data_IF_075883186401
#
_entry.id   IF_075883186401
#
_cell.length_a   1.000
_cell.length_b   1.000
_cell.length_c   1.000
_cell.angle_alpha   90.00
_cell.angle_beta   90.00
_cell.angle_gamma   90.00
#
_symmetry.space_group_name_H-M   'P 1'
#
loop_
_entity.id
_entity.type
_entity.pdbx_description
1 polymer ?
#
# COMPACT_ATOMS: atom_id res chain seq x y z
N UNK A 1 -40.71 58.05 50.62
CA UNK A 1 -39.83 58.28 50.06
C UNK A 1 -39.40 56.89 49.27
N UNK A 2 -38.60 55.92 49.66
CA UNK A 2 -38.20 55.03 49.16
C UNK A 2 -38.82 54.05 48.38
N UNK A 3 -39.67 53.64 48.76
CA UNK A 3 -40.71 52.73 47.92
C UNK A 3 -40.95 53.38 46.67
N UNK A 4 -41.22 54.63 46.54
CA UNK A 4 -41.34 54.78 45.58
C UNK A 4 -40.35 54.83 44.09
N UNK A 5 -39.32 55.62 44.65
CA UNK A 5 -38.16 55.71 44.15
C UNK A 5 -37.98 54.67 43.30
N UNK A 6 -37.39 53.23 44.34
CA UNK A 6 -37.39 51.91 43.86
C UNK A 6 -38.39 51.36 42.70
N UNK A 7 -39.45 51.81 42.59
CA UNK A 7 -40.71 51.56 41.88
C UNK A 7 -40.32 52.03 40.37
N UNK A 8 -40.12 53.21 40.56
CA UNK A 8 -39.79 54.01 39.40
C UNK A 8 -38.33 53.53 38.70
N UNK A 9 -37.14 53.07 39.53
CA UNK A 9 -36.01 52.48 39.13
C UNK A 9 -36.53 51.10 38.45
N UNK A 10 -36.91 49.84 38.90
CA UNK A 10 -37.75 48.79 38.48
C UNK A 10 -38.31 49.29 36.91
N UNK A 11 -39.33 50.37 36.77
CA UNK A 11 -39.93 50.59 35.53
C UNK A 11 -39.02 51.01 34.56
N UNK A 12 -37.87 51.73 34.94
CA UNK A 12 -36.91 52.20 33.99
C UNK A 12 -36.19 51.03 33.50
N UNK A 13 -35.88 49.77 34.57
CA UNK A 13 -35.25 48.94 34.10
C UNK A 13 -35.77 48.10 33.32
N UNK A 14 -36.62 47.58 33.52
CA UNK A 14 -38.11 46.71 32.49
C UNK A 14 -37.99 47.41 31.16
N UNK A 15 -37.89 49.01 30.97
CA UNK A 15 -38.53 49.89 29.79
C UNK A 15 -37.23 49.42 29.10
N UNK A 16 -35.38 49.43 29.64
CA UNK A 16 -34.66 49.44 29.34
C UNK A 16 -34.32 48.16 28.51
N UNK A 17 -35.16 46.76 29.17
CA UNK A 17 -34.97 45.40 29.18
C UNK A 17 -35.60 45.61 27.49
N UNK A 18 -36.43 46.13 28.01
CA UNK A 18 -37.97 45.62 26.82
C UNK A 18 -37.61 46.08 25.19
N UNK A 19 -37.09 47.85 25.73
CA UNK A 19 -36.40 48.27 24.46
C UNK A 19 -35.09 47.52 23.95
N UNK A 20 -34.51 46.95 24.59
CA UNK A 20 -33.26 46.11 24.28
C UNK A 20 -33.53 45.05 23.71
N UNK A 21 -34.71 44.10 23.86
CA UNK A 21 -35.07 42.86 23.31
C UNK A 21 -35.82 43.12 22.17
N UNK A 22 -36.36 44.32 22.34
CA UNK A 22 -37.45 44.68 20.54
C UNK A 22 -36.24 45.31 19.93
N UNK A 23 -34.97 45.76 19.75
CA UNK A 23 -34.02 46.30 18.93
C UNK A 23 -33.30 45.30 18.76
N UNK A 24 -32.83 43.93 19.81
CA UNK A 24 -31.97 43.04 19.35
C UNK A 24 -31.94 42.36 18.28
N UNK A 25 -33.44 41.84 17.50
CA UNK A 25 -33.28 41.10 16.42
C UNK A 25 -32.77 41.82 15.17
N UNK A 26 -33.33 43.07 14.76
CA UNK A 26 -33.29 44.28 14.15
C UNK A 26 -31.93 44.44 13.75
N UNK A 27 -31.19 44.66 15.07
CA UNK A 27 -29.54 44.84 15.08
C UNK A 27 -28.90 43.72 14.75
N UNK A 28 -29.33 42.68 15.41
CA UNK A 28 -28.86 41.01 15.26
C UNK A 28 -28.68 40.60 13.66
N UNK A 29 -29.96 41.24 12.98
CA UNK A 29 -30.04 40.72 11.51
C UNK A 29 -28.94 41.76 10.42
N UNK A 30 -28.98 43.46 10.85
CA UNK A 30 -28.09 43.92 10.32
C UNK A 30 -26.49 43.56 10.50
N UNK A 31 -26.19 43.43 11.45
CA UNK A 31 -24.60 42.63 11.73
C UNK A 31 -24.69 41.23 10.98
N UNK A 32 -25.48 40.54 11.19
CA UNK A 32 -25.54 39.23 10.15
C UNK A 32 -25.19 39.27 8.52
N UNK A 33 -26.00 40.48 8.40
CA UNK A 33 -26.13 40.81 6.96
C UNK A 33 -24.66 41.40 6.51
N UNK A 34 -24.44 42.19 7.13
CA UNK A 34 -22.71 42.80 7.21
C UNK A 34 -21.76 41.99 7.05
N UNK A 35 -21.92 40.77 7.99
CA UNK A 35 -20.57 40.12 8.04
C UNK A 35 -20.83 39.59 6.93
N UNK A 36 -22.59 38.61 6.39
CA UNK A 36 -22.66 37.65 5.46
C UNK A 36 -21.74 38.37 3.91
N UNK A 37 -21.96 40.12 3.79
CA UNK A 37 -21.48 40.42 2.76
C UNK A 37 -20.13 40.66 2.55
N UNK A 38 -19.57 41.53 3.70
CA UNK A 38 -18.21 41.29 4.16
C UNK A 38 -17.50 40.16 3.59
N UNK A 39 -17.98 38.83 4.39
CA UNK A 39 -17.15 37.35 4.22
C UNK A 39 -17.47 36.73 2.54
N UNK A 40 -18.64 37.31 1.64
CA UNK A 40 -18.90 37.17 0.35
C UNK A 40 -17.87 37.98 -0.10
N UNK A 41 -17.41 39.20 -0.47
CA UNK A 41 -16.67 39.99 -0.64
C UNK A 41 -15.43 39.20 -0.74
N UNK A 42 -14.36 39.04 0.15
CA UNK A 42 -13.80 38.40 1.01
C UNK A 42 -13.33 37.11 -0.03
N UNK A 43 -14.27 36.20 0.04
CA UNK A 43 -14.29 34.72 -0.48
C UNK A 43 -14.05 35.33 -2.07
N UNK A 44 -15.21 36.29 -2.71
CA UNK A 44 -14.86 36.57 -3.70
C UNK A 44 -13.76 36.79 -4.43
N UNK A 45 -12.81 38.01 -3.83
CA UNK A 45 -12.06 37.77 -3.80
C UNK A 45 -10.53 36.93 -3.40
N UNK A 46 -10.42 35.76 -2.84
CA UNK A 46 -9.87 35.10 -2.54
C UNK A 46 -9.84 33.70 -4.06
N UNK A 47 -11.13 33.89 -4.13
CA UNK A 47 -11.53 32.59 -5.21
C UNK A 47 -11.22 33.44 -6.84
N UNK A 48 -11.09 34.15 -6.75
CA UNK A 48 -10.33 35.07 -7.59
C UNK A 48 -9.24 34.95 -8.04
N UNK A 49 -8.51 35.28 -7.07
CA UNK A 49 -6.80 35.46 -6.97
C UNK A 49 -6.56 33.64 -7.16
N UNK A 50 -6.68 32.58 -6.35
CA UNK A 50 -7.00 31.65 -6.65
C UNK A 50 -7.32 30.78 -8.02
N UNK A 51 -8.53 31.53 -8.45
CA UNK A 51 -8.26 31.19 -10.15
C UNK A 51 -7.76 31.63 -11.20
N UNK A 52 -6.69 32.93 -10.63
CA UNK A 52 -5.55 33.46 -11.11
C UNK A 52 -4.19 32.67 -11.07
N UNK A 53 -4.42 32.51 -9.95
CA UNK A 53 -3.07 31.72 -9.66
C UNK A 53 -2.82 30.06 -9.95
N UNK A 54 -3.63 29.50 -9.89
CA UNK A 54 -4.54 28.34 -10.42
C UNK A 54 -4.19 28.39 -12.43
N UNK A 55 -4.78 29.76 -12.99
CA UNK A 55 -4.30 29.49 -13.98
C UNK A 55 -2.80 29.64 -15.17
N UNK A 56 -1.67 30.79 -13.93
CA UNK A 56 -0.45 31.00 -14.06
C UNK A 56 0.31 29.48 -13.51
N UNK A 57 -0.41 28.61 -12.59
CA UNK A 57 0.17 27.41 -12.51
C UNK A 57 0.17 26.44 -13.70
N UNK A 58 -0.77 26.48 -14.23
CA UNK A 58 -1.22 25.75 -15.60
C UNK A 58 -0.10 25.78 -16.76
N UNK A 59 -0.35 27.18 -16.69
CA UNK A 59 0.58 27.67 -17.80
C UNK A 59 1.86 27.22 -18.01
N UNK A 60 2.36 27.49 -16.65
CA UNK A 60 3.69 27.13 -16.15
C UNK A 60 3.91 25.86 -16.56
N UNK A 61 2.69 24.50 -16.00
CA UNK A 61 3.02 23.62 -15.94
C UNK A 61 3.09 23.09 -17.47
N UNK A 62 2.05 23.47 -18.10
CA UNK A 62 2.11 22.88 -19.87
C UNK A 62 3.69 23.99 -20.27
N UNK A 63 4.00 24.52 -20.11
CA UNK A 63 5.05 24.93 -20.37
C UNK A 63 6.28 23.78 -20.30
N UNK A 64 6.58 23.56 -19.39
CA UNK A 64 7.59 22.51 -18.68
C UNK A 64 6.95 20.96 -19.17
N UNK A 65 5.89 21.13 -19.55
CA UNK A 65 5.40 19.41 -19.84
C UNK A 65 5.79 19.64 -21.42
N UNK A 66 5.67 20.88 -22.72
CA UNK A 66 5.83 20.31 -23.75
C UNK A 66 7.30 20.11 -23.74
N UNK A 67 7.99 20.94 -22.70
CA UNK A 67 9.75 21.15 -23.08
C UNK A 67 9.99 19.69 -23.03
N UNK A 68 9.39 18.86 -21.55
CA UNK A 68 9.64 17.37 -21.35
C UNK A 68 9.44 16.38 -22.62
N UNK A 69 8.05 16.59 -23.18
CA UNK A 69 7.80 16.05 -24.76
C UNK A 69 9.06 16.28 -25.55
N UNK A 70 9.42 17.19 -25.85
CA UNK A 70 10.29 17.39 -26.80
C UNK A 70 11.74 16.64 -26.54
N UNK A 71 12.18 16.81 -25.44
CA UNK A 71 13.24 15.85 -25.03
C UNK A 71 13.39 14.42 -24.92
N UNK A 72 11.79 13.75 -24.56
CA UNK A 72 11.43 12.83 -24.71
C UNK A 72 11.59 12.12 -26.22
N UNK A 73 10.53 13.08 -26.54
CA UNK A 73 10.86 12.83 -28.12
C UNK A 73 12.06 12.51 -29.41
N UNK A 74 13.20 13.82 -29.00
CA UNK A 74 14.08 13.97 -29.98
C UNK A 74 15.28 12.68 -29.26
N UNK A 75 14.75 11.82 -28.26
CA UNK A 75 15.77 10.51 -27.87
C UNK A 75 15.32 9.34 -27.99
N UNK A 76 16.47 8.50 -28.83
CA UNK A 76 15.66 7.05 -28.53
C UNK A 76 14.66 6.83 -29.34
N UNK A 77 13.63 5.53 -29.51
CA UNK A 77 12.37 5.22 -30.47
C UNK A 77 11.46 6.03 -30.67
N UNK A 78 10.65 6.71 -31.96
CA UNK A 78 9.49 7.28 -32.19
C UNK A 78 8.86 7.71 -30.84
N UNK A 79 8.27 8.92 -30.71
CA UNK A 79 7.39 9.58 -29.77
C UNK A 79 6.01 8.65 -29.55
N UNK A 80 5.68 8.22 -30.80
CA UNK A 80 4.55 7.23 -30.94
C UNK A 80 5.01 6.23 -30.65
N UNK A 81 5.94 5.46 -30.49
CA UNK A 81 6.37 3.92 -30.29
C UNK A 81 6.39 4.25 -28.78
N UNK A 82 7.20 5.49 -27.68
CA UNK A 82 7.17 5.22 -26.46
C UNK A 82 5.72 5.89 -26.27
N UNK A 83 4.84 6.50 -26.59
CA UNK A 83 3.34 6.58 -25.97
C UNK A 83 2.97 5.49 -26.07
N UNK A 84 2.72 4.63 -27.07
CA UNK A 84 2.03 3.79 -27.10
C UNK A 84 2.99 2.23 -26.08
N UNK A 85 4.15 2.52 -26.02
CA UNK A 85 4.58 1.63 -24.32
C UNK A 85 4.35 1.87 -23.34
N UNK A 86 4.00 3.15 -22.78
CA UNK A 86 3.85 3.52 -21.66
C UNK A 86 2.67 3.83 -21.53
N UNK A 87 1.55 3.46 -22.82
CA UNK A 87 -0.04 3.16 -22.66
C UNK A 87 -0.59 1.97 -22.21
N UNK A 88 0.65 0.63 -23.00
CA UNK A 88 0.51 -0.68 -22.57
C UNK A 88 0.89 -1.00 -21.03
N UNK A 89 1.87 -0.37 -21.03
CA UNK A 89 2.18 -0.41 -19.31
C UNK A 89 1.39 0.21 -18.43
N UNK A 90 0.67 1.32 -18.51
CA UNK A 90 -0.14 1.27 -17.63
C UNK A 90 -1.21 1.36 -17.91
N UNK A 91 -1.58 0.89 -19.07
CA UNK A 91 -2.77 0.15 -19.00
C UNK A 91 -2.51 -1.50 -18.24
N UNK A 92 -1.87 -2.20 -18.67
CA UNK A 92 -0.89 -2.97 -18.11
C UNK A 92 -1.28 -2.94 -16.22
N UNK A 93 -0.79 -2.01 -15.95
CA UNK A 93 -0.22 -1.52 -14.28
C UNK A 93 -2.05 -1.88 -13.48
N UNK A 94 -2.83 -1.17 -14.54
CA UNK A 94 -4.28 -1.21 -13.92
C UNK A 94 -5.15 -2.45 -13.70
N UNK A 95 -4.90 -2.81 -15.03
CA UNK A 95 -5.49 -4.49 -14.82
C UNK A 95 -4.75 -5.36 -14.16
N UNK A 96 -3.38 -4.99 -13.66
CA UNK A 96 -3.16 -5.45 -12.43
C UNK A 96 -3.40 -5.41 -10.91
N UNK A 97 -3.32 -3.86 -10.94
CA UNK A 97 -3.73 -3.16 -9.71
C UNK A 97 -5.06 -3.52 -8.91
N UNK A 98 -6.19 -3.85 -10.21
CA UNK A 98 -7.57 -3.99 -10.10
C UNK A 98 -7.67 -4.91 -8.21
N UNK A 99 -8.68 -4.70 -7.49
CA UNK A 99 -9.29 -5.55 -6.95
C UNK A 99 -9.18 -7.00 -6.54
N UNK A 100 -9.12 -7.29 -7.94
CA UNK A 100 -9.99 -8.69 -8.10
C UNK A 100 -8.49 -9.42 -9.51
N UNK A 101 -7.87 -8.49 -9.51
CA UNK A 101 -6.62 -8.74 -10.60
C UNK A 101 -6.26 -9.58 -10.26
N UNK A 102 -4.85 -10.71 -10.95
CA UNK A 102 -3.50 -11.68 -10.97
C UNK A 102 -3.11 -10.97 -9.60
N UNK A 103 -2.77 -9.91 -9.41
CA UNK A 103 -1.85 -9.77 -8.50
C UNK A 103 -2.41 -9.62 -6.64
N UNK A 104 -3.70 -9.18 -7.12
CA UNK A 104 -4.72 -9.39 -5.69
C UNK A 104 -4.66 -10.81 -5.43
N UNK A 105 -4.75 -11.43 -6.30
CA UNK A 105 -5.22 -12.81 -6.69
C UNK A 105 -3.55 -13.60 -5.56
N UNK A 106 -2.75 -13.50 -6.29
CA UNK A 106 -1.65 -13.91 -5.17
C UNK A 106 -1.36 -13.62 -4.06
N UNK A 107 -1.25 -12.57 -3.60
CA UNK A 107 -1.28 -11.32 -2.58
C UNK A 107 -1.73 -12.12 -1.52
N UNK A 108 -3.47 -12.62 -2.10
CA UNK A 108 -4.43 -13.42 -0.95
C UNK A 108 -4.25 -13.79 -0.68
N UNK A 109 -3.69 -15.13 -1.44
CA UNK A 109 -3.21 -16.60 -1.46
C UNK A 109 -2.12 -16.92 -0.58
N UNK A 110 -1.06 -16.18 -0.54
CA UNK A 110 0.05 -16.12 0.19
C UNK A 110 -0.59 -15.62 1.64
N UNK A 111 -1.48 -14.42 1.79
CA UNK A 111 -1.78 -14.44 2.90
C UNK A 111 -2.64 -15.52 3.60
N UNK A 112 -3.58 -16.06 2.88
CA UNK A 112 -4.13 -17.20 3.58
C UNK A 112 -3.53 -18.57 4.29
N UNK A 113 -1.93 -18.65 3.21
CA UNK A 113 -0.86 -19.50 4.04
C UNK A 113 -0.44 -19.01 5.00
N UNK A 114 -0.11 -17.59 5.09
CA UNK A 114 0.57 -17.32 5.97
C UNK A 114 -0.30 -17.11 6.96
N UNK A 115 -1.47 -17.12 7.62
CA UNK A 115 -2.35 -17.27 8.18
C UNK A 115 -2.42 -18.83 8.65
N UNK A 116 -1.97 -19.57 8.06
CA UNK A 116 -1.92 -21.02 8.23
C UNK A 116 -0.46 -21.62 8.75
N UNK A 117 0.43 -20.32 8.27
CA UNK A 117 1.53 -20.81 9.22
C UNK A 117 1.63 -20.32 10.44
N UNK A 118 0.79 -19.25 10.55
CA UNK A 118 0.72 -18.57 12.35
C UNK A 118 -0.05 -19.57 13.08
N UNK A 119 -0.88 -20.01 12.66
CA UNK A 119 -1.99 -21.31 13.05
C UNK A 119 -1.06 -22.39 13.57
N UNK A 120 -0.26 -22.68 12.55
CA UNK A 120 0.98 -24.02 12.92
C UNK A 120 1.79 -23.73 13.84
N UNK A 121 2.17 -22.50 13.66
CA UNK A 121 3.07 -22.52 15.08
C UNK A 121 2.61 -21.88 16.39
N UNK A 122 1.20 -21.43 16.33
CA UNK A 122 0.58 -21.40 17.55
C UNK A 122 0.18 -23.11 18.05
N UNK A 123 -0.37 -24.00 16.79
CA UNK A 123 -0.43 -25.14 17.44
C UNK A 123 0.72 -26.08 17.98
N UNK A 124 2.10 -25.68 17.81
CA UNK A 124 3.06 -26.22 17.98
C UNK A 124 3.66 -25.50 19.19
N UNK A 125 3.41 -24.66 19.53
CA UNK A 125 3.72 -23.91 21.14
C UNK A 125 2.46 -24.74 21.98
N UNK A 126 1.70 -24.90 21.88
CA UNK A 126 0.70 -25.65 22.27
C UNK A 126 0.87 -27.19 22.26
N UNK A 127 1.17 -27.71 21.24
CA UNK A 127 0.70 -29.12 21.02
C UNK A 127 1.44 -30.26 22.08
N UNK A 128 2.32 -29.54 22.97
CA UNK A 128 2.68 -30.53 24.61
C UNK A 128 1.51 -30.69 25.27
N UNK A 129 0.44 -30.35 25.10
CA UNK A 129 -1.52 -30.44 25.34
C UNK A 129 -2.11 -30.67 24.63
N UNK A 130 -2.13 -30.57 23.64
CA UNK A 130 -2.65 -31.29 22.62
C UNK A 130 -2.41 -32.11 21.46
N UNK A 131 -2.17 -33.72 22.46
CA UNK A 131 -1.80 -34.33 21.29
C UNK A 131 -3.36 -35.90 20.74
N UNK A 132 -4.20 -34.71 20.79
CA UNK A 132 -5.25 -35.57 20.31
C UNK A 132 -6.00 -34.79 18.99
N UNK A 133 -5.68 -33.82 18.29
CA UNK A 133 -6.21 -33.20 17.27
C UNK A 133 -5.04 -33.35 15.97
N UNK A 134 -5.15 -33.80 14.90
CA UNK A 134 -4.54 -34.83 13.94
C UNK A 134 -3.12 -33.94 13.59
N UNK A 135 -2.16 -34.80 13.10
CA UNK A 135 -1.22 -34.22 13.06
C UNK A 135 -0.62 -33.68 11.51
N UNK A 136 -1.36 -33.62 10.54
CA UNK A 136 -1.73 -32.31 9.63
C UNK A 136 -2.02 -31.29 9.87
N UNK A 137 -2.38 -30.96 11.08
CA UNK A 137 -1.96 -29.15 11.44
C UNK A 137 -0.94 -28.71 11.65
N UNK A 138 0.34 -29.20 12.24
CA UNK A 138 1.12 -29.12 12.36
C UNK A 138 2.15 -28.62 11.25
N UNK A 139 2.04 -29.32 9.94
CA UNK A 139 3.19 -28.86 8.81
C UNK A 139 2.71 -27.72 8.17
N UNK A 140 3.57 -27.41 7.81
CA UNK A 140 3.04 -25.92 6.84
C UNK A 140 3.21 -26.48 4.92
N UNK A 141 1.57 -26.79 4.95
CA UNK A 141 1.39 -27.40 3.85
C UNK A 141 2.33 -26.04 2.83
N UNK A 142 3.06 -26.57 1.06
CA UNK A 142 3.37 -25.56 0.44
C UNK A 142 2.37 -24.47 0.04
N UNK A 143 2.61 -23.28 -0.48
CA UNK A 143 1.64 -22.70 -1.32
C UNK A 143 1.69 -23.25 -2.41
N UNK A 144 0.42 -24.17 -2.98
CA UNK A 144 0.16 -24.65 -3.74
C UNK A 144 0.83 -23.94 -5.08
N UNK A 145 1.56 -25.43 -5.89
CA UNK A 145 2.19 -25.26 -6.98
C UNK A 145 2.27 -24.11 -8.04
N UNK A 146 0.38 -23.89 -7.71
CA UNK A 146 -0.24 -22.84 -9.28
C UNK A 146 0.30 -21.79 -8.84
N UNK A 147 0.46 -21.04 -7.43
CA UNK A 147 0.75 -20.15 -7.24
C UNK A 147 2.22 -18.95 -7.58
N UNK A 148 3.47 -20.66 -7.31
CA UNK A 148 4.82 -20.24 -7.88
C UNK A 148 4.65 -19.95 -9.16
N UNK A 149 4.00 -20.73 -10.18
CA UNK A 149 4.22 -20.25 -11.62
C UNK A 149 3.08 -19.29 -12.26
N UNK A 150 2.19 -18.51 -11.26
CA UNK A 150 1.17 -17.47 -11.60
C UNK A 150 2.55 -16.22 -11.04
N UNK A 151 3.10 -16.40 -10.05
CA UNK A 151 4.00 -15.49 -9.06
C UNK A 151 4.93 -15.16 -10.13
N UNK A 152 5.83 -16.33 -10.98
CA UNK A 152 6.94 -16.25 -11.94
C UNK A 152 6.61 -15.63 -13.02
N UNK A 153 4.89 -15.82 -13.26
CA UNK A 153 4.18 -15.20 -14.68
C UNK A 153 4.40 -13.35 -14.57
N UNK A 154 3.65 -13.00 -13.23
CA UNK A 154 3.83 -11.84 -12.96
C UNK A 154 5.22 -10.96 -12.25
N UNK A 155 5.86 -11.96 -12.44
CA UNK A 155 7.29 -11.43 -11.79
C UNK A 155 8.19 -10.88 -13.34
N UNK A 156 7.91 -11.80 -14.23
CA UNK A 156 8.42 -11.32 -15.44
C UNK A 156 7.98 -10.42 -16.40
N UNK A 157 6.09 -10.55 -16.32
CA UNK A 157 6.13 -9.66 -16.80
C UNK A 157 5.93 -7.85 -15.95
N UNK A 158 6.50 -7.93 -15.22
CA UNK A 158 6.78 -6.48 -14.43
C UNK A 158 8.12 -6.24 -14.72
N UNK A 159 9.16 -7.41 -14.69
CA UNK A 159 10.57 -7.34 -15.34
C UNK A 159 10.80 -6.82 -16.93
N UNK A 160 9.85 -7.20 -17.29
CA UNK A 160 9.64 -7.15 -19.19
C UNK A 160 9.26 -5.28 -19.11
N UNK A 161 7.98 -4.69 -18.18
CA UNK A 161 7.52 -3.37 -18.12
C UNK A 161 8.95 -2.80 -17.25
N UNK A 162 9.41 -3.13 -16.49
CA UNK A 162 10.88 -2.47 -15.65
C UNK A 162 11.73 -2.13 -17.18
N UNK A 163 12.15 -3.39 -17.80
CA UNK A 163 12.99 -2.84 -19.14
C UNK A 163 12.71 -2.15 -20.20
N UNK A 164 11.53 -2.14 -20.38
CA UNK A 164 10.84 -1.17 -21.24
C UNK A 164 10.49 -0.02 -21.00
N UNK A 165 10.10 0.13 -19.73
CA UNK A 165 10.10 1.49 -19.06
C UNK A 165 11.51 2.40 -19.09
N UNK A 166 12.52 1.85 -18.21
CA UNK A 166 13.92 2.15 -18.66
C UNK A 166 14.57 2.12 -20.24
N UNK A 167 14.05 1.55 -20.85
CA UNK A 167 14.13 1.96 -22.35
C UNK A 167 13.55 3.05 -23.19
N UNK A 168 12.16 3.64 -22.36
CA UNK A 168 11.45 4.86 -23.08
C UNK A 168 11.70 5.96 -21.83
N UNK A 169 12.29 5.94 -20.88
CA UNK A 169 13.13 7.16 -19.58
C UNK A 169 14.24 7.34 -20.05
N UNK A 170 14.57 7.77 -21.42
CA UNK A 170 15.41 8.77 -21.73
C UNK A 170 15.58 10.16 -21.03
N UNK A 171 14.74 11.01 -19.57
CA UNK A 171 14.58 11.90 -19.06
C UNK A 171 15.57 12.03 -17.85
N UNK A 172 15.70 10.61 -17.25
CA UNK A 172 16.37 10.76 -16.01
C UNK A 172 18.06 11.02 -16.85
N UNK A 173 18.82 10.45 -18.05
CA UNK A 173 19.76 10.82 -18.24
C UNK A 173 20.06 12.41 -18.73
N UNK A 174 19.55 13.16 -18.83
CA UNK A 174 19.53 14.90 -18.36
C UNK A 174 19.16 15.93 -17.67
N UNK A 175 18.74 15.21 -16.39
CA UNK A 175 18.88 15.94 -14.88
C UNK A 175 20.30 15.88 -14.62
N UNK A 176 21.37 14.85 -15.01
CA UNK A 176 22.11 15.01 -14.51
C UNK A 176 23.99 15.95 -15.38
N UNK A 177 22.85 15.76 -16.44
CA UNK A 177 23.98 17.06 -17.62
C UNK A 177 23.40 18.39 -17.10
N UNK A 178 22.32 19.00 -16.54
CA UNK A 178 21.43 20.08 -16.65
C UNK A 178 21.43 21.15 -15.40
N UNK A 179 21.72 19.73 -14.03
CA UNK A 179 21.22 20.16 -12.95
C UNK A 179 22.47 21.04 -11.90
N UNK A 180 23.37 21.37 -12.50
CA UNK A 180 24.38 22.16 -12.08
C UNK A 180 23.60 23.66 -11.17
N UNK A 181 22.60 24.55 -12.17
CA UNK A 181 22.24 25.43 -11.85
C UNK A 181 20.91 26.12 -12.21
N UNK A 182 19.39 25.29 -11.77
CA UNK A 182 18.46 25.26 -11.72
C UNK A 182 17.59 25.26 -10.45
N UNK A 183 17.02 26.07 -9.33
CA UNK A 183 15.79 25.77 -8.51
C UNK A 183 15.12 24.19 -8.82
N UNK A 184 14.91 23.44 -8.01
CA UNK A 184 14.28 22.48 -8.27
C UNK A 184 12.76 22.44 -8.71
N UNK A 185 12.59 22.56 -9.75
CA UNK A 185 11.58 23.11 -10.41
C UNK A 185 10.51 21.76 -10.38
N UNK A 186 9.62 21.38 -10.08
CA UNK A 186 8.28 21.19 -10.14
C UNK A 186 8.58 19.60 -11.54
N UNK A 187 8.74 17.99 -11.20
CA UNK A 187 9.09 17.08 -11.99
C UNK A 187 7.80 17.36 -13.24
N UNK A 188 7.97 17.74 -14.28
CA UNK A 188 6.63 17.73 -15.57
C UNK A 188 5.80 16.41 -15.39
N UNK A 189 4.75 16.44 -15.84
CA UNK A 189 3.79 15.57 -15.41
C UNK A 189 3.86 14.00 -16.06
N UNK A 190 4.80 14.59 -17.16
CA UNK A 190 5.31 12.88 -17.75
C UNK A 190 6.76 12.47 -16.84
N UNK A 191 7.55 13.21 -16.13
CA UNK A 191 8.65 12.56 -15.26
C UNK A 191 7.94 11.85 -13.73
N UNK A 192 6.82 12.59 -13.95
CA UNK A 192 6.12 12.07 -12.18
C UNK A 192 5.33 11.23 -12.78
N UNK A 193 4.92 11.06 -13.94
CA UNK A 193 4.11 9.53 -14.30
C UNK A 193 5.26 8.22 -14.38
N UNK A 194 5.89 8.72 -15.45
CA UNK A 194 7.34 7.65 -15.69
C UNK A 194 7.84 7.02 -14.46
N UNK A 195 7.88 7.95 -13.25
CA UNK A 195 8.71 7.76 -12.24
C UNK A 195 7.63 7.08 -11.22
N UNK A 196 6.54 7.26 -11.04
CA UNK A 196 5.15 6.59 -10.58
C UNK A 196 5.09 5.35 -11.10
N UNK A 197 4.68 4.99 -12.19
CA UNK A 197 4.94 3.76 -12.86
C UNK A 197 6.49 3.09 -12.20
N UNK A 198 7.34 3.65 -12.75
CA UNK A 198 8.52 2.87 -11.96
C UNK A 198 8.98 2.50 -10.79
N UNK A 199 8.39 3.16 -9.78
CA UNK A 199 8.41 3.50 -8.42
C UNK A 199 6.97 2.07 -7.65
N UNK A 200 6.15 1.84 -8.62
CA UNK A 200 4.81 0.73 -8.60
C UNK A 200 5.21 -0.23 -9.40
N UNK A 201 5.82 -0.30 -10.37
CA UNK A 201 6.55 -1.50 -10.82
C UNK A 201 7.80 -2.21 -9.85
N UNK A 202 8.54 -1.20 -9.49
CA UNK A 202 9.48 -1.87 -8.69
C UNK A 202 9.04 -2.06 -7.02
N UNK A 203 8.07 -1.44 -6.52
CA UNK A 203 7.43 -1.80 -5.23
C UNK A 203 7.07 -3.66 -5.18
N UNK A 204 5.78 -3.53 -6.43
CA UNK A 204 5.08 -4.90 -6.83
C UNK A 204 6.46 -6.24 -7.02
N UNK A 205 7.63 -5.31 -7.96
CA UNK A 205 8.91 -6.60 -7.75
C UNK A 205 8.88 -6.82 -6.45
N UNK A 206 9.36 -5.81 -5.22
CA UNK A 206 10.23 -6.09 -4.46
C UNK A 206 8.96 -6.74 -3.44
N UNK A 207 7.58 -6.56 -3.53
CA UNK A 207 7.13 -7.67 -2.65
C UNK A 207 6.83 -8.81 -2.95
N UNK A 208 6.81 -9.19 -4.34
CA UNK A 208 6.38 -10.43 -4.73
C UNK A 208 7.52 -11.42 -4.61
N UNK A 209 8.98 -10.97 -4.49
CA UNK A 209 10.24 -11.06 -3.88
C UNK A 209 9.92 -11.53 -2.22
N UNK A 210 9.89 -10.52 -1.53
CA UNK A 210 9.33 -10.75 -0.21
C UNK A 210 8.89 -12.29 0.26
N UNK A 211 7.78 -12.08 -0.34
CA UNK A 211 7.07 -13.23 -0.21
C UNK A 211 7.63 -14.83 -0.59
N UNK A 212 8.17 -14.83 -1.23
CA UNK A 212 9.19 -15.85 -1.79
C UNK A 212 10.12 -16.03 -0.86
N UNK A 213 10.96 -15.12 0.00
CA UNK A 213 12.19 -14.93 0.80
C UNK A 213 10.93 -15.61 2.19
N UNK A 214 9.99 -14.77 2.48
CA UNK A 214 8.97 -15.55 3.41
C UNK A 214 8.55 -16.96 3.24
N UNK A 215 8.42 -17.19 2.14
CA UNK A 215 8.06 -19.02 2.35
C UNK A 215 9.63 -19.70 2.49
N UNK A 216 10.35 -19.52 1.81
CA UNK A 216 11.62 -20.43 1.74
C UNK A 216 12.03 -20.07 3.35
N UNK A 217 11.81 -19.13 4.34
CA UNK A 217 12.20 -18.69 5.24
C UNK A 217 11.39 -19.71 6.48
N UNK A 218 10.10 -19.95 6.01
CA UNK A 218 9.35 -20.65 6.52
C UNK A 218 9.18 -21.80 6.61
N UNK A 219 9.73 -22.53 5.32
CA UNK A 219 9.69 -24.06 5.07
C UNK A 219 11.09 -24.46 5.80
N UNK A 220 12.33 -23.91 5.72
CA UNK A 220 13.80 -24.22 6.45
C UNK A 220 13.24 -24.11 8.16
N UNK A 221 12.42 -22.75 8.34
CA UNK A 221 12.26 -23.06 9.95
C UNK A 221 11.24 -24.69 10.46
N UNK A 222 10.46 -25.10 9.61
CA UNK A 222 9.69 -26.12 9.41
C UNK A 222 10.76 -27.36 9.61
N UNK A 223 11.88 -27.55 8.17
CA UNK A 223 12.65 -28.69 8.30
C UNK A 223 13.66 -28.72 9.35
N UNK A 224 14.11 -27.64 9.88
CA UNK A 224 14.84 -27.44 11.46
C UNK A 224 13.68 -28.16 12.43
N UNK A 225 12.55 -27.56 12.37
CA UNK A 225 11.46 -28.12 13.20
C UNK A 225 11.40 -29.43 13.67
N UNK A 226 11.36 -30.10 12.14
CA UNK A 226 10.92 -31.64 12.15
C UNK A 226 12.34 -32.17 12.52
N UNK A 227 13.50 -32.01 11.99
CA UNK A 227 15.03 -32.27 12.56
C UNK A 227 15.17 -32.64 13.86
N UNK A 228 14.58 -31.34 14.53
CA UNK A 228 14.47 -31.14 16.20
C UNK A 228 13.62 -32.33 16.64
N UNK A 229 12.62 -32.40 16.59
CA UNK A 229 11.18 -33.32 16.63
C UNK A 229 12.10 -34.99 16.82
N UNK A 230 12.59 -35.13 15.46
CA UNK A 230 13.43 -36.25 15.11
C UNK A 230 14.70 -37.02 15.76
N UNK A 231 15.05 -35.62 16.60
CA UNK A 231 16.08 -35.99 17.64
C UNK A 231 15.95 -36.21 18.96
N UNK A 232 15.02 -35.58 19.08
CA UNK A 232 14.64 -35.30 20.77
C UNK A 232 13.34 -36.73 20.62
N UNK A 233 13.08 -36.85 19.96
CA UNK A 233 12.42 -38.17 19.72
C UNK A 233 12.59 -39.78 19.91
N UNK A 234 13.85 -39.71 19.04
CA UNK A 234 15.10 -40.78 19.81
C UNK A 234 15.89 -41.30 21.45
N UNK A 235 16.14 -40.08 22.07
CA UNK A 235 16.28 -39.49 23.59
C UNK A 235 15.53 -40.51 24.15
N UNK A 236 14.40 -40.78 23.89
CA UNK A 236 13.11 -41.47 24.95
C UNK A 236 12.52 -42.53 24.86
N UNK A 237 12.95 -43.52 23.98
CA UNK A 237 12.77 -45.03 24.06
C UNK A 237 13.88 -45.89 24.09
N UNK A 238 14.85 -45.52 24.68
CA UNK A 238 16.10 -46.68 24.77
C UNK A 238 16.43 -46.19 26.40
N UNK A 239 15.27 -46.32 27.12
CA UNK A 239 15.84 -46.84 28.88
C UNK A 239 14.63 -46.77 29.42
N UNK A 240 13.88 -48.43 29.01
CA UNK A 240 13.32 -49.14 29.80
C UNK A 240 12.34 -50.10 29.28
N UNK A 241 13.05 -51.66 29.41
CA UNK A 241 12.36 -52.93 28.81
C UNK A 241 13.11 -53.85 28.16
N UNK A 242 14.06 -54.04 29.20
CA UNK A 242 14.39 -55.58 29.28
C UNK A 242 13.26 -56.64 29.39
N UNK A 243 12.48 -57.03 27.90
CA UNK A 243 11.45 -58.14 27.40
C UNK A 243 11.72 -58.23 26.40
N UNK A 244 12.27 -59.44 25.97
CA UNK A 244 12.67 -60.06 24.18
C UNK A 244 11.48 -60.34 23.65
N UNK A 245 11.54 -59.44 22.46
CA UNK A 245 10.58 -59.46 21.57
C UNK A 245 11.75 -59.56 20.35
N UNK A 246 12.12 -60.97 19.56
CA UNK A 246 12.85 -61.20 18.53
C UNK A 246 12.45 -60.16 17.79
N UNK A 247 12.93 -59.53 16.95
CA UNK A 247 12.89 -59.27 15.39
C UNK A 247 13.47 -60.09 14.62
N UNK A 248 12.52 -60.45 14.02
CA UNK A 248 13.08 -61.43 12.35
C UNK A 248 13.71 -60.81 11.46
N UNK A 249 15.24 -61.68 11.28
CA UNK A 249 16.15 -60.71 10.85
C UNK A 249 15.46 -60.79 9.20
N UNK A 250 15.85 -60.14 8.58
CA UNK A 250 16.03 -60.49 7.09
C UNK A 250 16.52 -60.58 5.97
N UNK A 251 16.07 -62.19 6.08
CA UNK A 251 17.17 -63.17 5.55
C UNK A 251 17.52 -62.84 3.82
N UNK A 252 18.64 -62.70 3.46
CA UNK A 252 18.88 -61.80 2.16
C UNK A 252 18.94 -63.21 1.41
N UNK A 253 17.96 -63.45 0.45
CA UNK A 253 18.06 -64.58 -0.83
C UNK A 253 18.58 -64.13 -1.65
N UNK A 254 20.06 -64.43 -2.04
CA UNK A 254 20.18 -64.38 -3.75
C UNK A 254 20.35 -65.79 -3.96
N UNK A 255 19.35 -66.20 -4.69
CA UNK A 255 19.50 -67.49 -5.51
C UNK A 255 19.98 -67.10 -7.44
N UNK A 256 21.10 -67.00 -7.52
CA UNK A 256 21.54 -67.72 -9.30
C UNK A 256 20.48 -68.82 -9.35
N UNK A 257 20.19 -69.01 -10.50
CA UNK A 257 19.55 -69.73 -12.01
C UNK A 257 19.52 -69.26 -13.02
#
# INVERSE_FOLDING_TARGET
MAASAETSRLQAELLQLHLLHRDYPATRAQWQASAKDKLRERFGKVSQESRSAAGRESAAAEGDNILALRRWACRGAGIEDKVQALDEIMTGLWTLSEPAGRYARIVRRFERWAHHVSDAEEARRHADEMLVHGHDSLFLGEVDGAWGEERASVLRKLEAWRCRLSDIDDLVASEERGAANRPAAQPSSLERMLRGAGELVHGMLAELHAMEEIEQQALAREEEWIASMIRGGDDGFIRGGDDGFDAPKAGAIWRAA
#
